data_IF_267513239154
#
_entry.id   IF_267513239154
#
_cell.length_a   1.000
_cell.length_b   1.000
_cell.length_c   1.000
_cell.angle_alpha   90.00
_cell.angle_beta   90.00
_cell.angle_gamma   90.00
#
_symmetry.space_group_name_H-M   'P 1'
#
loop_
_entity.id
_entity.type
_entity.pdbx_description
1 polymer ?
#
# COMPACT_ATOMS: atom_id res chain seq x y z
N UNK A 1 -19.58 -20.41 16.32
CA UNK A 1 -20.57 -19.63 16.78
C UNK A 1 -21.31 -19.34 15.37
N UNK A 2 -22.45 -19.73 14.81
CA UNK A 2 -23.01 -19.48 13.72
C UNK A 2 -23.60 -18.25 13.55
N UNK A 3 -22.88 -17.71 12.54
CA UNK A 3 -23.56 -16.31 12.23
C UNK A 3 -24.59 -16.62 11.78
N UNK A 4 -25.87 -16.24 11.29
CA UNK A 4 -27.25 -16.35 10.89
C UNK A 4 -27.48 -14.92 9.94
N UNK A 5 -26.99 -15.12 8.80
CA UNK A 5 -27.38 -14.49 7.63
C UNK A 5 -28.55 -14.37 6.69
N UNK A 6 -29.39 -13.58 6.80
CA UNK A 6 -30.92 -13.60 6.42
C UNK A 6 -30.68 -13.24 4.47
N UNK A 7 -31.33 -14.05 4.00
CA UNK A 7 -31.30 -14.37 2.63
C UNK A 7 -31.04 -12.95 1.97
N UNK A 8 -31.90 -11.80 2.21
CA UNK A 8 -32.18 -10.28 2.00
C UNK A 8 -30.43 -9.44 2.27
N UNK A 9 -29.73 -9.85 2.89
CA UNK A 9 -28.53 -9.47 3.87
C UNK A 9 -27.16 -10.00 3.23
N UNK A 10 -27.14 -11.14 2.58
CA UNK A 10 -26.13 -11.79 1.77
C UNK A 10 -25.65 -10.95 0.98
N UNK A 11 -26.15 -10.66 -0.21
CA UNK A 11 -25.22 -9.87 -0.90
C UNK A 11 -24.47 -8.58 -0.39
N UNK A 12 -25.55 -7.61 0.72
CA UNK A 12 -23.73 -6.34 1.58
C UNK A 12 -23.32 -7.40 2.01
N UNK A 13 -23.68 -8.42 3.30
CA UNK A 13 -22.76 -8.72 3.91
C UNK A 13 -21.60 -9.51 2.85
N UNK A 14 -21.35 -10.54 1.39
CA UNK A 14 -20.16 -10.76 0.96
C UNK A 14 -19.48 -9.39 0.05
N UNK A 15 -20.44 -8.16 -0.30
CA UNK A 15 -19.82 -6.94 -0.85
C UNK A 15 -19.09 -6.40 0.09
N UNK A 16 -19.22 -6.40 1.39
CA UNK A 16 -18.81 -5.84 2.99
C UNK A 16 -17.80 -6.97 2.79
N UNK A 17 -17.33 -8.28 3.05
CA UNK A 17 -16.18 -9.08 3.14
C UNK A 17 -15.03 -8.78 2.27
N UNK A 18 -15.38 -8.10 0.87
CA UNK A 18 -14.93 -7.92 -0.16
C UNK A 18 -13.82 -6.83 -0.34
N UNK A 19 -14.58 -5.76 0.05
CA UNK A 19 -14.16 -4.55 -0.07
C UNK A 19 -13.12 -4.23 1.26
N UNK A 20 -13.02 -5.24 2.73
CA UNK A 20 -12.72 -5.14 3.49
C UNK A 20 -11.58 -6.42 2.98
N UNK A 21 -11.19 -6.88 2.46
CA UNK A 21 -10.14 -8.04 1.69
C UNK A 21 -9.12 -6.62 1.19
N UNK A 22 -10.22 -6.29 -0.21
CA UNK A 22 -10.21 -4.94 -0.93
C UNK A 22 -9.27 -3.92 -0.25
N UNK A 23 -9.47 -3.17 0.84
CA UNK A 23 -8.71 -2.65 1.71
C UNK A 23 -7.54 -2.85 2.07
N UNK A 24 -7.49 -4.08 2.64
CA UNK A 24 -6.29 -4.96 3.40
C UNK A 24 -5.45 -5.08 2.61
N UNK A 25 -5.71 -5.40 1.17
CA UNK A 25 -4.37 -5.77 0.52
C UNK A 25 -4.23 -4.41 -0.46
N UNK A 26 -4.49 -3.26 -0.20
CA UNK A 26 -4.07 -1.72 -0.45
C UNK A 26 -2.69 -1.62 0.17
N UNK A 27 -3.40 -1.66 1.72
CA UNK A 27 -2.73 -0.98 2.55
C UNK A 27 -1.81 -2.41 2.77
N UNK A 28 -1.61 -3.18 2.38
CA UNK A 28 -0.60 -4.45 2.82
C UNK A 28 0.17 -4.09 1.44
N UNK A 29 0.34 -3.99 0.49
CA UNK A 29 0.44 -3.13 -0.52
C UNK A 29 1.42 -2.02 -0.61
N UNK A 30 1.38 -0.84 -0.07
CA UNK A 30 1.96 0.20 0.16
C UNK A 30 2.80 0.22 1.43
N UNK A 31 2.74 -0.55 2.16
CA UNK A 31 3.29 -1.15 3.17
C UNK A 31 4.83 -1.96 2.60
N UNK A 32 4.56 -2.65 1.94
CA UNK A 32 5.27 -3.40 1.67
C UNK A 32 6.30 -2.79 0.65
N UNK A 33 6.15 -2.36 -0.80
CA UNK A 33 6.75 -1.02 -1.41
C UNK A 33 7.18 -0.34 -0.59
N UNK A 34 7.10 0.45 0.49
CA UNK A 34 7.64 1.52 1.35
C UNK A 34 8.61 0.60 2.32
N UNK A 35 8.70 -0.87 2.59
CA UNK A 35 9.77 -1.08 3.68
C UNK A 35 10.68 -1.86 2.68
N UNK A 36 9.88 -2.16 1.31
CA UNK A 36 11.39 -2.89 0.75
C UNK A 36 11.98 -1.85 -0.51
N UNK A 37 11.50 -1.16 -0.55
CA UNK A 37 12.28 0.49 -1.17
C UNK A 37 13.74 0.38 -1.16
N UNK A 38 14.87 0.39 -2.09
CA UNK A 38 16.00 0.29 -1.98
C UNK A 38 16.92 1.67 -1.34
N UNK A 39 16.08 1.77 -0.30
CA UNK A 39 16.99 3.00 0.59
C UNK A 39 15.93 3.01 1.80
N UNK A 40 16.67 2.99 2.51
CA UNK A 40 16.44 2.43 4.06
C UNK A 40 15.13 3.97 4.64
N UNK A 41 15.86 4.88 4.65
CA UNK A 41 14.91 5.77 5.33
C UNK A 41 15.08 7.14 3.64
N UNK A 42 14.33 8.02 4.13
CA UNK A 42 14.10 9.26 2.87
C UNK A 42 13.14 9.80 1.99
N UNK A 43 13.08 10.47 1.28
CA UNK A 43 12.03 11.01 0.71
C UNK A 43 11.68 10.18 -0.90
N UNK A 44 12.69 9.10 -0.63
CA UNK A 44 12.27 8.16 -1.88
C UNK A 44 11.71 7.10 -1.37
N UNK A 45 11.61 6.45 -0.38
CA UNK A 45 10.93 5.76 0.86
C UNK A 45 9.30 6.61 1.04
N UNK A 46 9.68 7.80 1.41
CA UNK A 46 8.03 8.71 1.93
C UNK A 46 7.53 8.68 0.59
N UNK A 47 7.86 8.94 -0.46
CA UNK A 47 6.92 9.27 -1.76
C UNK A 47 5.89 8.42 -1.94
N UNK A 48 6.24 7.27 -2.04
CA UNK A 48 5.16 6.06 -2.26
C UNK A 48 3.59 6.61 -1.91
N UNK A 49 2.64 6.77 -2.93
CA UNK A 49 0.88 7.14 -2.80
C UNK A 49 -0.33 5.94 -3.62
N UNK A 50 -0.73 6.15 -2.36
CA UNK A 50 -2.52 5.10 -2.91
C UNK A 50 -3.21 6.38 -4.11
N UNK A 51 -3.29 5.55 -5.17
CA UNK A 51 -4.44 6.81 -6.31
C UNK A 51 -5.40 5.53 -6.23
N UNK A 52 -6.33 6.52 -6.21
CA UNK A 52 -7.72 5.75 -6.48
C UNK A 52 -8.47 5.91 -7.85
N UNK A 53 -8.29 5.18 -8.97
CA UNK A 53 -8.72 5.49 -10.15
C UNK A 53 -7.69 6.69 -10.64
N UNK A 54 -6.79 7.20 -9.94
CA UNK A 54 -5.79 8.43 -10.70
C UNK A 54 -4.07 7.84 -10.14
N UNK A 55 -3.59 8.91 -10.68
CA UNK A 55 -1.90 8.58 -10.67
C UNK A 55 -1.55 9.99 -10.95
N UNK A 56 -2.73 11.26 -10.60
CA UNK A 56 -2.26 12.33 -10.80
C UNK A 56 -1.44 13.08 -9.54
N UNK A 57 -1.30 12.91 -8.44
CA UNK A 57 -0.87 12.69 -7.55
C UNK A 57 0.69 13.58 -7.40
N UNK A 58 0.55 14.43 -6.45
CA UNK A 58 1.77 15.40 -6.83
C UNK A 58 3.33 14.67 -6.83
N UNK A 59 4.46 15.06 -7.63
CA UNK A 59 5.13 14.66 -7.89
C UNK A 59 5.84 14.33 -6.79
N UNK A 60 5.91 15.04 -5.71
CA UNK A 60 6.80 15.28 -4.44
C UNK A 60 5.75 15.56 -3.16
N UNK A 61 5.25 14.26 -2.29
CA UNK A 61 4.88 14.71 -1.11
C UNK A 61 5.66 15.54 -0.55
N UNK A 62 5.26 16.61 0.55
CA UNK A 62 6.42 17.59 1.87
C UNK A 62 6.89 16.57 2.32
N UNK A 63 8.41 16.81 2.14
CA UNK A 63 9.23 15.93 3.01
C UNK A 63 9.18 16.24 4.22
N UNK A 64 8.40 17.16 4.64
CA UNK A 64 8.23 17.36 5.96
C UNK A 64 7.37 16.50 7.21
N UNK A 65 6.42 15.37 6.87
CA UNK A 65 6.11 14.74 7.41
C UNK A 65 6.81 13.56 7.52
N UNK A 66 7.93 13.43 7.46
CA UNK A 66 8.77 11.98 7.72
C UNK A 66 10.33 12.72 8.04
N UNK A 67 10.66 13.94 8.20
CA UNK A 67 12.28 14.76 8.10
C UNK A 67 12.27 15.27 9.59
N UNK A 68 12.20 14.74 10.90
CA UNK A 68 12.50 15.70 11.95
C UNK A 68 13.60 16.70 11.50
N UNK A 69 12.98 18.00 11.11
CA UNK A 69 13.52 18.94 10.81
C UNK A 69 14.72 19.42 12.03
N UNK A 70 14.66 18.65 13.76
CA UNK A 70 15.97 19.38 14.73
C UNK A 70 16.62 18.21 15.13
N UNK A 71 16.28 16.62 14.75
CA UNK A 71 17.28 15.77 14.57
C UNK A 71 17.72 14.71 13.22
N UNK A 72 18.33 15.93 12.74
CA UNK A 72 19.04 15.13 11.37
C UNK A 72 20.13 13.59 11.33
N UNK A 73 20.65 13.24 12.24
CA UNK A 73 21.71 12.63 12.87
C UNK A 73 20.58 10.75 12.97
N UNK A 74 19.47 10.88 13.76
CA UNK A 74 18.57 9.53 14.08
C UNK A 74 17.02 9.66 12.91
N UNK A 75 17.13 9.97 12.48
CA UNK A 75 15.90 9.54 11.35
C UNK A 75 15.81 8.24 11.16
N UNK A 76 14.74 7.89 11.95
CA UNK A 76 14.37 6.50 12.32
C UNK A 76 13.13 6.67 11.53
N UNK A 77 13.06 6.96 10.40
CA UNK A 77 12.10 7.10 9.10
C UNK A 77 10.86 6.02 9.75
N UNK A 78 9.98 6.29 10.41
CA UNK A 78 8.75 4.96 11.16
C UNK A 78 8.85 4.16 10.03
N UNK A 79 9.25 2.78 10.69
CA UNK A 79 8.62 1.70 10.10
C UNK A 79 7.34 1.29 9.68
N UNK A 80 6.35 1.84 9.58
CA UNK A 80 5.16 2.31 9.02
C UNK A 80 4.94 3.54 8.71
N UNK A 81 5.30 3.85 7.67
CA UNK A 81 5.07 5.81 7.55
C UNK A 81 3.03 5.58 7.22
N UNK A 82 2.35 6.36 7.37
CA UNK A 82 1.03 6.42 7.01
C UNK A 82 0.54 6.43 5.96
N UNK A 83 -0.44 5.60 5.49
CA UNK A 83 -0.84 5.59 4.15
C UNK A 83 -0.80 6.92 3.26
N UNK A 84 -0.27 7.71 2.20
CA UNK A 84 -0.70 9.11 1.13
C UNK A 84 -1.39 8.72 0.14
N UNK A 85 -2.88 8.90 0.49
CA UNK A 85 -3.52 9.14 -1.07
C UNK A 85 -3.79 10.07 -2.09
N UNK A 86 -4.21 9.39 -3.20
CA UNK A 86 -4.45 10.86 -4.37
C UNK A 86 -5.63 10.42 -4.66
N UNK A 87 -6.74 10.96 -4.33
CA UNK A 87 -8.31 10.15 -4.55
C UNK A 87 -8.68 9.50 -3.87
N UNK A 88 -7.92 8.66 -2.78
CA UNK A 88 -8.22 7.65 -1.65
C UNK A 88 -8.22 8.35 -0.54
N UNK A 89 -8.92 7.57 -0.16
CA UNK A 89 -8.79 7.74 1.43
C UNK A 89 -8.59 6.20 2.36
N UNK A 90 -8.05 6.30 3.14
CA UNK A 90 -7.48 4.65 3.99
C UNK A 90 -9.12 4.83 4.74
N UNK A 91 -10.14 4.74 4.69
CA UNK A 91 -11.41 5.05 5.75
C UNK A 91 -12.28 3.47 5.16
N UNK A 92 -11.98 2.56 4.90
CA UNK A 92 -12.37 1.55 4.61
C UNK A 92 -13.57 1.55 3.06
N UNK A 93 -13.71 2.95 2.52
CA UNK A 93 -13.97 3.10 1.14
C UNK A 93 -14.03 2.44 0.10
N UNK A 94 -12.90 1.76 0.35
CA UNK A 94 -12.29 0.84 -1.32
C UNK A 94 -13.64 0.20 -1.73
N UNK A 95 -14.46 0.42 -3.43
CA UNK A 95 -14.85 -0.33 -3.67
C UNK A 95 -14.45 -1.41 -4.48
N UNK A 96 -15.07 -2.72 -5.04
CA UNK A 96 -15.38 -3.47 -6.01
C UNK A 96 -15.65 -2.47 -7.48
N UNK A 97 -14.58 -2.45 -8.67
CA UNK A 97 -15.00 -2.05 -9.61
C UNK A 97 -13.86 -0.78 -9.94
N UNK A 98 -13.23 -0.36 -8.58
CA UNK A 98 -12.24 0.71 -8.97
C UNK A 98 -11.16 0.05 -8.40
N UNK A 99 -9.83 0.67 -9.26
CA UNK A 99 -8.54 0.57 -9.80
C UNK A 99 -7.83 0.96 -8.63
N UNK A 100 -7.12 0.75 -7.67
CA UNK A 100 -6.22 0.92 -6.77
C UNK A 100 -4.86 0.64 -7.10
N UNK A 101 -4.04 1.74 -7.20
CA UNK A 101 -2.44 1.60 -7.45
C UNK A 101 -1.59 2.41 -6.36
N UNK A 102 -0.61 1.73 -6.35
CA UNK A 102 0.54 2.02 -5.90
C UNK A 102 1.69 2.53 -6.31
N UNK A 103 2.20 4.02 -6.57
CA UNK A 103 2.84 5.09 -7.15
C UNK A 103 3.80 5.73 -6.39
N UNK A 104 5.13 6.00 -7.19
CA UNK A 104 6.26 6.79 -6.88
C UNK A 104 6.33 7.79 -8.15
N UNK A 105 5.82 9.21 -7.76
CA UNK A 105 5.76 10.12 -9.01
C UNK A 105 7.09 10.73 -8.88
N UNK A 106 8.55 10.63 -8.27
CA UNK A 106 9.40 10.93 -8.46
C UNK A 106 10.24 10.76 -9.43
N UNK A 107 10.80 11.79 -10.50
CA UNK A 107 11.55 11.90 -11.72
C UNK A 107 12.54 10.56 -11.69
N UNK A 108 12.93 10.33 -10.87
CA UNK A 108 14.40 8.98 -10.43
C UNK A 108 13.66 7.98 -9.74
N UNK A 109 11.85 7.34 -9.81
CA UNK A 109 11.79 6.53 -9.03
C UNK A 109 11.68 5.04 -9.93
N UNK A 110 11.34 5.19 -11.35
CA UNK A 110 11.94 4.27 -11.91
C UNK A 110 13.28 3.90 -12.10
N UNK A 111 14.01 4.66 -12.48
CA UNK A 111 15.74 4.60 -12.06
C UNK A 111 16.33 3.95 -11.10
N UNK A 112 15.58 4.21 -9.67
CA UNK A 112 16.16 3.75 -8.87
C UNK A 112 15.35 2.42 -8.11
N UNK A 113 14.01 2.41 -8.66
CA UNK A 113 13.33 1.24 -8.28
C UNK A 113 13.42 -0.47 -8.96
N UNK A 114 13.92 0.11 -10.31
CA UNK A 114 13.71 -0.78 -11.71
C UNK A 114 14.61 -0.67 -12.14
N UNK A 115 15.86 0.15 -12.88
CA UNK A 115 17.20 0.10 -13.54
C UNK A 115 18.62 -0.25 -12.84
N UNK A 116 18.01 -0.30 -11.15
CA UNK A 116 19.18 -0.89 -10.21
C UNK A 116 20.20 0.37 -10.49
N UNK A 117 19.79 1.86 -10.57
CA UNK A 117 21.22 2.58 -10.30
C UNK A 117 21.15 2.86 -8.48
N UNK A 118 20.52 1.75 -7.46
CA UNK A 118 20.87 1.70 -6.41
C UNK A 118 21.95 0.75 -6.09
N UNK A 119 22.96 0.47 -5.24
CA UNK A 119 23.97 -0.41 -4.61
C UNK A 119 23.24 -0.61 -3.52
N UNK A 120 22.03 -0.25 -3.24
CA UNK A 120 20.78 -1.16 -1.90
C UNK A 120 19.87 -1.61 -2.96
N UNK A 121 19.78 -1.52 -4.57
CA UNK A 121 18.35 -2.25 -4.82
C UNK A 121 18.69 -3.65 -4.80
N UNK A 122 17.69 -4.61 -4.38
CA UNK A 122 17.86 -6.33 -4.15
C UNK A 122 17.69 -6.86 -5.58
N UNK A 123 17.25 -6.26 -6.63
CA UNK A 123 16.89 -6.87 -7.75
C UNK A 123 15.23 -6.30 -8.04
N UNK A 124 14.76 -7.65 -8.91
CA UNK A 124 13.37 -6.82 -9.60
C UNK A 124 12.70 -7.43 -7.69
N UNK A 125 12.35 -6.17 -6.55
CA UNK A 125 12.01 -6.16 -5.54
C UNK A 125 10.78 -5.99 -5.62
N UNK A 126 10.08 -4.80 -6.43
CA UNK A 126 8.96 -4.60 -6.53
C UNK A 126 8.16 -6.10 -7.40
N UNK A 127 8.51 -6.76 -8.56
CA UNK A 127 7.65 -7.98 -9.00
C UNK A 127 7.58 -9.40 -7.88
N UNK A 128 9.12 -9.20 -6.88
CA UNK A 128 8.79 -10.14 -5.83
C UNK A 128 7.44 -9.40 -4.99
N UNK A 129 7.45 -8.71 -4.25
CA UNK A 129 6.50 -7.87 -3.60
C UNK A 129 5.17 -8.00 -4.21
N UNK A 130 4.81 -8.35 -5.93
CA UNK A 130 3.51 -8.19 -6.02
C UNK A 130 3.46 -9.75 -6.20
N UNK A 131 4.03 -10.73 -6.70
CA UNK A 131 4.00 -12.30 -6.20
C UNK A 131 3.69 -12.73 -4.60
N UNK A 132 4.63 -12.12 -3.98
CA UNK A 132 4.07 -12.22 -2.50
C UNK A 132 2.36 -12.18 -2.05
N UNK A 133 2.77 -10.43 -2.51
CA UNK A 133 0.91 -9.59 -2.57
C UNK A 133 0.34 -10.94 -2.36
N UNK A 134 -0.06 -11.45 -4.04
CA UNK A 134 -1.33 -12.42 -4.63
C UNK A 134 -0.81 -13.81 -3.70
N UNK A 135 -0.11 -14.11 -3.18
CA UNK A 135 -0.01 -15.57 -2.11
C UNK A 135 -0.81 -15.10 -0.57
N UNK A 136 -0.58 -14.00 -0.27
CA UNK A 136 -0.77 -12.98 0.85
C UNK A 136 -2.68 -12.82 0.63
N UNK A 137 -2.90 -12.49 -0.06
CA UNK A 137 -4.16 -12.20 -0.39
C UNK A 137 -5.26 -13.21 -0.33
N UNK A 138 -4.42 -14.49 -0.82
CA UNK A 138 -5.07 -15.48 -0.63
C UNK A 138 -5.16 -16.16 0.33
N UNK A 139 -3.95 -16.11 1.25
CA UNK A 139 -4.45 -16.42 2.80
C UNK A 139 -5.09 -15.49 3.78
N UNK A 140 -5.59 -14.41 3.35
CA UNK A 140 -6.25 -13.47 3.91
C UNK A 140 -7.80 -13.72 3.83
N UNK A 141 -8.08 -13.58 2.24
CA UNK A 141 -9.49 -14.14 2.17
C UNK A 141 -9.61 -15.73 2.67
N UNK A 142 -9.05 -16.40 2.82
CA UNK A 142 -9.51 -17.82 3.58
C UNK A 142 -9.75 -17.65 5.29
N UNK A 143 -8.83 -16.67 5.71
CA UNK A 143 -8.90 -16.03 7.00
C UNK A 143 -10.40 -15.33 7.45
N UNK A 144 -10.78 -14.75 6.22
CA UNK A 144 -11.58 -13.57 6.78
C UNK A 144 -13.08 -14.73 6.22
N UNK A 145 -13.09 -15.78 5.25
CA UNK A 145 -14.06 -16.49 5.02
C UNK A 145 -14.24 -17.96 6.30
N UNK A 146 -13.12 -18.47 7.19
CA UNK A 146 -13.22 -18.96 8.15
C UNK A 146 -13.23 -18.42 9.08
N UNK A 147 -13.61 -17.16 9.68
CA UNK A 147 -13.93 -16.31 10.57
C UNK A 147 -15.60 -16.12 10.50
N UNK A 148 -16.68 -16.61 9.58
CA UNK A 148 -17.80 -16.22 9.09
C UNK A 148 -18.63 -17.70 9.61
#
# INVERSE_FOLDING_TARGET
MTIKIPPEAMGSHMEKQVQMLLQAVVLEADKRVKLGSPVDTGRFRSNWQIGENDTSGPEDLPDKQYWDQENPGENAVQSNLPPVGTNYKPDGGEKVGNIYNIHNNLPYAERLGYEGWSDQNPGPWIDLIAKELEDWTKKSYEQIKAKT
#
